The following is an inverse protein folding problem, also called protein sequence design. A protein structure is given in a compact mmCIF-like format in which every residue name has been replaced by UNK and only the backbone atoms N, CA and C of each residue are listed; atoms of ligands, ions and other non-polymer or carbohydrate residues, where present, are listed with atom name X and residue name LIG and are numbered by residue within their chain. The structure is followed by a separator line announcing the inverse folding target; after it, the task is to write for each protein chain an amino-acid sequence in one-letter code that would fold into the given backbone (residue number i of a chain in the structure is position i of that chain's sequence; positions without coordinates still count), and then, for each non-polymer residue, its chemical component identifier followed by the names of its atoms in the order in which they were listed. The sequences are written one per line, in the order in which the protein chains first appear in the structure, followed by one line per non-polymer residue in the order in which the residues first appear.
data_IF_626056476470
#
_entry.id   IF_626056476470
#
_cell.length_a   1.000
_cell.length_b   1.000
_cell.length_c   1.000
_cell.angle_alpha   90.00
_cell.angle_beta   90.00
_cell.angle_gamma   90.00
#
_symmetry.space_group_name_H-M   'P 1'
#
loop_
_entity.id
_entity.type
_entity.pdbx_description
1 polymer ?
#
# COMPACT_ATOMS: atom_id res chain seq x y z
N UNK A 1 6.12 2.89 22.75
CA UNK A 1 6.97 3.61 21.69
C UNK A 1 5.86 3.45 20.23
N UNK A 2 5.79 4.37 19.75
CA UNK A 2 4.68 4.69 19.09
C UNK A 2 4.67 3.50 17.29
N UNK A 3 4.14 2.79 17.26
CA UNK A 3 4.76 1.59 16.20
C UNK A 3 5.44 2.64 14.72
N UNK A 4 4.84 4.06 14.39
CA UNK A 4 5.59 4.44 13.29
C UNK A 4 7.04 4.88 13.88
N UNK A 5 7.26 5.14 14.88
CA UNK A 5 8.99 5.24 15.73
C UNK A 5 9.69 4.31 14.98
N UNK A 6 8.91 3.03 15.31
CA UNK A 6 9.84 2.52 14.36
C UNK A 6 10.22 2.02 13.75
N UNK A 7 9.36 2.25 12.54
CA UNK A 7 9.84 2.98 10.81
C UNK A 7 10.22 3.84 10.73
N UNK A 8 10.95 4.54 11.87
CA UNK A 8 11.88 6.00 11.36
C UNK A 8 13.32 5.25 11.22
N UNK A 9 13.72 5.91 10.28
CA UNK A 9 15.17 5.65 9.51
C UNK A 9 16.08 7.39 9.78
N UNK A 10 15.83 8.40 9.56
CA UNK A 10 16.25 9.55 9.42
C UNK A 10 15.62 10.98 8.73
N UNK A 11 15.82 11.56 9.02
CA UNK A 11 15.12 12.97 8.20
C UNK A 11 16.39 13.60 7.08
N UNK A 12 15.69 13.96 6.12
CA UNK A 12 16.35 14.68 4.97
C UNK A 12 15.62 15.88 4.46
N UNK A 13 16.89 16.98 4.28
CA UNK A 13 16.27 18.06 4.05
C UNK A 13 15.86 18.35 2.72
N UNK A 14 15.47 19.13 2.08
CA UNK A 14 15.01 19.99 1.24
C UNK A 14 15.10 21.30 0.58
N UNK A 15 15.37 21.72 -0.22
CA UNK A 15 15.15 22.82 -0.26
C UNK A 15 13.89 23.53 -1.32
N UNK A 16 13.08 23.55 -2.03
CA UNK A 16 12.18 24.17 -3.04
C UNK A 16 12.00 25.70 -2.73
N UNK A 17 12.35 25.97 -3.66
CA UNK A 17 12.06 27.57 -4.62
C UNK A 17 12.82 28.49 -3.10
N UNK A 18 13.26 28.24 -2.40
CA UNK A 18 13.89 29.14 -1.40
C UNK A 18 13.53 28.61 -0.25
N UNK A 19 12.24 28.03 0.08
CA UNK A 19 11.61 27.44 1.53
C UNK A 19 12.19 25.84 1.71
N UNK A 20 12.90 25.81 2.99
CA UNK A 20 14.05 24.76 3.52
C UNK A 20 13.19 23.72 4.26
N UNK A 21 12.89 22.44 3.73
CA UNK A 21 11.75 21.51 4.21
C UNK A 21 12.33 20.29 5.00
N UNK A 22 11.84 19.59 5.61
CA UNK A 22 12.48 18.43 6.33
C UNK A 22 11.57 17.20 6.39
N UNK A 23 12.17 16.33 6.02
CA UNK A 23 11.53 14.91 6.05
C UNK A 23 11.51 13.63 6.59
N UNK A 24 10.81 13.12 7.48
CA UNK A 24 11.42 11.65 7.99
C UNK A 24 11.02 10.50 6.66
N UNK A 25 11.70 10.07 6.77
CA UNK A 25 11.86 8.66 5.77
C UNK A 25 11.81 7.46 6.46
N UNK A 26 11.54 6.22 6.00
CA UNK A 26 11.89 4.90 6.29
C UNK A 26 12.52 3.81 5.46
N UNK A 27 12.70 3.22 5.92
CA UNK A 27 13.53 2.25 5.03
C UNK A 27 12.72 1.28 4.00
N UNK A 28 11.45 0.99 5.10
CA UNK A 28 10.34 0.26 4.18
C UNK A 28 9.16 0.93 3.11
N UNK A 29 9.78 2.26 3.36
CA UNK A 29 9.38 3.21 1.91
C UNK A 29 10.09 3.62 0.72
N UNK A 30 9.18 3.99 -0.74
CA UNK A 30 10.39 4.28 -1.64
C UNK A 30 11.08 5.64 -1.45
N UNK A 31 12.69 5.62 -1.77
CA UNK A 31 13.68 6.68 -1.40
C UNK A 31 13.84 6.96 -0.27
N UNK A 32 14.05 5.87 0.93
CA UNK A 32 14.30 6.04 1.84
C UNK A 32 15.63 6.61 2.53
N UNK A 33 16.91 6.93 1.11
CA UNK A 33 17.79 8.12 1.77
C UNK A 33 18.19 9.58 1.06
N UNK A 34 17.13 9.86 0.58
CA UNK A 34 16.94 10.90 -0.08
C UNK A 34 16.06 11.20 -0.86
N UNK A 35 15.26 12.55 -0.74
CA UNK A 35 14.21 12.75 -1.97
C UNK A 35 14.64 12.28 -3.31
N UNK A 36 13.76 11.38 -3.54
CA UNK A 36 14.08 10.73 -5.27
C UNK A 36 14.49 11.48 -6.45
N UNK A 37 15.71 11.40 -7.79
CA UNK A 37 15.72 11.89 -8.49
C UNK A 37 14.80 12.44 -9.19
N UNK A 38 13.80 11.43 -9.72
CA UNK A 38 12.50 11.64 -10.09
C UNK A 38 11.44 12.52 -10.01
N UNK A 39 11.69 12.66 -8.62
CA UNK A 39 10.50 13.96 -7.56
C UNK A 39 11.36 14.92 -8.07
N UNK A 40 12.91 14.83 -7.64
CA UNK A 40 13.42 16.10 -7.73
C UNK A 40 13.19 17.00 -9.54
N UNK A 41 13.13 15.89 -10.47
CA UNK A 41 13.30 16.46 -11.85
C UNK A 41 11.63 16.53 -11.52
N UNK A 42 10.87 16.56 -11.33
CA UNK A 42 9.12 16.57 -11.47
C UNK A 42 9.52 17.94 -10.91
N UNK A 43 9.74 17.91 -9.75
CA UNK A 43 9.46 19.62 -8.45
C UNK A 43 9.96 20.39 -9.51
N UNK A 44 11.41 20.59 -9.88
CA UNK A 44 12.31 21.11 -10.83
C UNK A 44 11.52 21.71 -12.35
N UNK A 45 10.43 20.83 -12.84
CA UNK A 45 9.88 21.33 -14.04
C UNK A 45 8.84 22.02 -13.89
N UNK A 46 7.99 21.76 -12.38
CA UNK A 46 7.01 22.45 -11.53
C UNK A 46 7.12 23.95 -11.41
N UNK A 47 8.62 24.11 -11.27
CA UNK A 47 9.21 25.46 -10.96
C UNK A 47 9.73 25.99 -11.70
N UNK A 48 9.80 25.87 -13.11
CA UNK A 48 10.50 26.32 -14.43
C UNK A 48 9.35 27.04 -15.08
N UNK A 49 8.17 26.20 -15.25
CA UNK A 49 7.37 26.71 -15.98
C UNK A 49 6.52 27.86 -15.32
N UNK A 50 5.93 28.37 -15.63
CA UNK A 50 5.29 29.81 -15.81
C UNK A 50 3.23 29.63 -15.29
N UNK A 51 3.67 28.86 -14.29
CA UNK A 51 2.32 28.22 -13.95
C UNK A 51 2.15 29.42 -12.96
N UNK A 52 1.30 30.37 -12.75
CA UNK A 52 1.42 31.53 -11.82
C UNK A 52 0.18 31.12 -10.81
N UNK A 53 -0.50 30.64 -10.40
CA UNK A 53 -0.71 29.74 -9.27
C UNK A 53 -1.47 28.46 -9.62
N UNK A 54 -1.47 27.44 -8.68
CA UNK A 54 -2.20 26.34 -8.31
C UNK A 54 -3.41 26.58 -7.02
N UNK A 55 -4.82 26.27 -6.95
CA UNK A 55 -5.47 26.19 -6.74
C UNK A 55 -5.63 24.96 -5.20
N UNK A 56 -5.67 24.28 -6.17
CA UNK A 56 -6.05 22.77 -5.68
C UNK A 56 -5.38 21.72 -6.91
N UNK A 57 -4.51 20.91 -6.25
CA UNK A 57 -3.64 19.87 -6.46
C UNK A 57 -3.93 18.56 -5.71
N UNK A 58 -3.50 17.65 -6.63
CA UNK A 58 -3.74 16.15 -6.43
C UNK A 58 -2.35 15.88 -7.02
N UNK A 59 -2.13 15.00 -5.00
CA UNK A 59 -0.40 14.26 -5.36
C UNK A 59 -1.15 12.85 -5.47
N UNK A 60 -0.52 12.16 -6.58
CA UNK A 60 -1.67 10.74 -6.43
C UNK A 60 0.15 9.73 -6.62
N UNK A 61 0.20 8.89 -5.27
CA UNK A 61 0.93 8.36 -4.74
C UNK A 61 2.04 9.08 -4.40
N UNK A 62 1.48 9.53 -3.05
CA UNK A 62 2.51 10.56 -2.45
C UNK A 62 3.33 10.26 -1.82
N UNK A 63 3.77 8.82 -1.28
CA UNK A 63 4.76 8.85 -0.61
C UNK A 63 5.15 9.09 0.72
N UNK A 64 6.07 9.72 1.10
CA UNK A 64 6.04 10.35 2.51
C UNK A 64 5.93 11.87 2.21
N UNK A 65 5.04 12.33 1.18
CA UNK A 65 4.45 13.55 1.11
C UNK A 65 5.98 14.47 0.53
N UNK A 66 6.99 14.37 -0.14
CA UNK A 66 7.88 15.14 -0.87
C UNK A 66 7.06 16.26 -1.77
N UNK A 67 6.40 15.56 -2.65
CA UNK A 67 5.86 16.37 -3.61
C UNK A 67 4.44 17.22 -3.29
N UNK A 68 3.58 16.94 -2.34
CA UNK A 68 2.75 17.72 -2.29
C UNK A 68 2.63 18.51 -0.80
N UNK A 69 3.52 18.08 -0.22
CA UNK A 69 4.60 19.31 0.79
C UNK A 69 4.73 20.66 0.24
N UNK A 70 6.15 19.91 -0.69
CA UNK A 70 6.44 21.27 -1.68
C UNK A 70 6.01 22.31 -2.12
N UNK A 71 4.88 21.51 -2.63
CA UNK A 71 3.60 22.44 -4.03
C UNK A 71 3.33 23.35 -2.89
N UNK A 72 2.94 22.84 -2.03
CA UNK A 72 1.75 23.46 -0.88
C UNK A 72 2.76 24.49 0.08
N UNK A 73 3.82 24.17 0.35
CA UNK A 73 5.39 25.45 0.97
C UNK A 73 5.30 26.48 0.53
N UNK A 74 5.10 26.29 -1.27
CA UNK A 74 5.35 27.52 -2.59
C UNK A 74 3.69 28.23 -2.62
N UNK A 75 3.03 27.54 -2.96
CA UNK A 75 1.29 27.74 -3.35
C UNK A 75 0.45 27.80 -2.28
N UNK A 76 0.80 28.69 -1.03
CA UNK A 76 0.19 28.50 0.10
C UNK A 76 -1.33 28.29 0.58
N UNK A 77 -1.97 29.16 -0.46
CA UNK A 77 -3.42 29.04 -0.24
C UNK A 77 -3.83 27.82 -0.60
N UNK A 78 -2.87 26.48 -1.99
CA UNK A 78 -3.76 26.02 -2.37
C UNK A 78 -4.22 24.96 -1.41
N UNK A 79 -5.32 24.17 -1.93
CA UNK A 79 -6.02 23.24 -0.97
C UNK A 79 -4.90 21.70 -1.54
N UNK A 80 -4.11 21.22 -1.29
CA UNK A 80 -3.55 20.02 -1.88
C UNK A 80 -4.41 18.77 -0.75
N UNK A 81 -4.80 17.36 -2.12
CA UNK A 81 -4.65 16.47 -1.89
C UNK A 81 -3.85 15.73 -1.81
N UNK A 82 -3.44 14.24 -1.05
CA UNK A 82 -2.08 13.92 -1.31
C UNK A 82 -2.68 12.36 -0.86
N UNK A 83 -2.36 11.62 -1.92
CA UNK A 83 -3.37 10.34 -1.51
C UNK A 83 -2.12 8.69 -1.91
N UNK A 84 -1.91 8.30 -1.27
CA UNK A 84 -1.41 6.48 -1.41
C UNK A 84 -2.14 5.05 -0.72
N UNK A 85 -1.86 4.35 -1.76
CA UNK A 85 -2.47 3.51 -1.54
C UNK A 85 -1.49 2.45 -0.03
N UNK A 86 -0.43 2.49 0.28
CA UNK A 86 0.49 2.27 1.76
C UNK A 86 0.06 3.19 3.29
N UNK A 87 -0.61 2.61 4.11
CA UNK A 87 -0.80 3.52 5.44
C UNK A 87 0.89 4.08 5.99
N UNK A 88 1.58 3.25 5.79
CA UNK A 88 2.61 3.57 6.15
C UNK A 88 3.68 4.78 5.47
N UNK A 89 3.47 5.15 4.03
CA UNK A 89 3.34 6.23 3.15
C UNK A 89 2.32 7.47 3.93
N UNK A 90 1.32 7.33 3.94
CA UNK A 90 0.07 7.94 4.65
C UNK A 90 0.33 8.85 5.75
N UNK A 91 0.63 7.85 6.76
CA UNK A 91 1.32 8.27 8.09
C UNK A 91 2.52 9.02 7.92
N UNK A 92 3.83 8.71 7.24
CA UNK A 92 4.83 9.66 6.87
C UNK A 92 4.49 10.92 6.82
N UNK A 93 3.45 10.53 5.36
CA UNK A 93 3.12 12.11 5.15
C UNK A 93 2.82 13.10 6.07
N UNK A 94 1.44 12.66 6.94
CA UNK A 94 0.93 13.08 8.07
C UNK A 94 2.19 14.02 8.99
N UNK A 95 2.93 12.94 9.20
CA UNK A 95 4.13 13.31 10.20
C UNK A 95 5.27 14.55 9.56
N UNK A 96 5.27 14.21 8.42
CA UNK A 96 6.04 15.21 7.46
C UNK A 96 5.50 16.62 7.15
N UNK A 97 3.80 16.46 7.21
CA UNK A 97 3.14 17.69 7.10
C UNK A 97 3.24 18.72 8.24
N UNK A 98 2.97 18.13 9.53
CA UNK A 98 2.76 18.53 10.65
C UNK A 98 4.11 19.27 10.75
N UNK A 99 5.68 18.43 10.50
CA UNK A 99 7.09 18.90 10.42
C UNK A 99 7.21 20.07 9.85
N UNK A 100 6.56 20.51 8.78
CA UNK A 100 6.69 21.77 8.14
C UNK A 100 5.95 22.67 8.07
N UNK A 101 4.56 22.49 9.26
CA UNK A 101 3.73 23.78 9.64
C UNK A 101 2.71 23.43 8.42
N UNK A 102 2.21 22.44 8.55
CA UNK A 102 0.96 22.32 6.83
C UNK A 102 0.00 21.15 7.67
N UNK A 103 -0.93 21.60 8.34
CA UNK A 103 -1.81 20.96 8.66
C UNK A 103 -2.94 20.60 8.09
N UNK A 104 -2.87 21.71 7.26
CA UNK A 104 -4.11 21.44 6.63
C UNK A 104 -4.53 20.67 4.99
N UNK A 105 -3.53 19.97 5.22
CA UNK A 105 -2.96 19.01 3.49
C UNK A 105 -4.39 17.73 4.26
N UNK A 106 -5.36 17.66 2.81
CA UNK A 106 -5.55 15.84 2.63
C UNK A 106 -5.26 15.12 2.58
N UNK A 107 -4.20 14.42 3.60
CA UNK A 107 -3.88 12.98 3.39
C UNK A 107 -4.43 11.78 3.91
N UNK A 108 -4.70 11.17 2.99
CA UNK A 108 -5.23 9.61 3.08
C UNK A 108 -5.39 8.47 1.94
N UNK A 109 -6.02 7.39 2.28
CA UNK A 109 -6.15 6.21 1.39
C UNK A 109 -6.37 5.94 0.38
N UNK A 110 -5.98 5.79 -0.83
CA UNK A 110 -6.12 5.41 -2.26
C UNK A 110 -5.58 4.73 -2.93
N UNK A 111 -6.72 3.68 -3.64
CA UNK A 111 -5.91 3.27 -4.59
C UNK A 111 -5.92 3.54 -6.26
N UNK A 112 -5.08 4.31 -6.66
CA UNK A 112 -5.53 5.56 -7.61
C UNK A 112 -5.89 6.66 -7.41
N UNK A 113 -7.12 6.72 -8.53
CA UNK A 113 -8.13 7.70 -8.15
C UNK A 113 -9.36 7.00 -7.41
N UNK A 114 -10.13 6.06 -7.00
CA UNK A 114 -10.95 4.99 -6.32
C UNK A 114 -11.62 6.09 -5.47
N UNK A 115 -10.41 6.31 -4.40
CA UNK A 115 -11.06 7.22 -3.00
C UNK A 115 -10.92 8.77 -3.05
N UNK A 116 -10.95 9.32 -4.45
CA UNK A 116 -11.19 10.65 -4.05
C UNK A 116 -12.63 11.21 -5.03
N UNK A 117 -12.92 11.60 -4.10
CA UNK A 117 -14.59 11.99 -4.19
C UNK A 117 -14.39 13.46 -4.86
N UNK A 118 -13.61 14.03 -4.48
CA UNK A 118 -13.38 15.57 -5.31
C UNK A 118 -12.71 15.46 -6.39
N UNK A 119 -13.27 16.70 -7.63
CA UNK A 119 -12.76 16.50 -8.44
C UNK A 119 -12.18 18.43 -8.45
N UNK A 120 -11.75 18.58 -10.07
CA UNK A 120 -11.43 20.12 -10.57
C UNK A 120 -10.27 20.44 -9.96
N UNK A 121 -9.05 19.82 -9.70
CA UNK A 121 -7.80 20.01 -9.56
C UNK A 121 -7.34 21.06 -10.95
N UNK A 122 -6.85 21.82 -10.21
CA UNK A 122 -5.97 22.24 -11.60
C UNK A 122 -4.04 21.43 -12.19
N UNK A 123 -3.71 20.82 -10.96
CA UNK A 123 -2.71 20.16 -11.02
C UNK A 123 -3.26 18.75 -10.46
N UNK A 124 -2.45 17.42 -11.23
CA UNK A 124 -2.71 16.24 -11.03
C UNK A 124 -0.88 16.06 -10.93
N UNK A 125 -0.42 15.36 -10.26
CA UNK A 125 1.16 15.38 -10.28
C UNK A 125 1.45 14.21 -9.50
N UNK A 126 2.33 13.27 -10.32
CA UNK A 126 3.18 11.89 -10.12
C UNK A 126 4.19 11.12 -9.81
N UNK A 127 4.73 10.46 -9.10
CA UNK A 127 5.76 10.07 -9.71
C UNK A 127 5.85 8.85 -9.71
N UNK A 128 5.56 7.79 -11.13
CA UNK A 128 4.66 6.62 -11.16
C UNK A 128 5.24 5.42 -10.92
N UNK A 129 4.81 4.60 -10.21
CA UNK A 129 6.03 3.26 -9.82
C UNK A 129 5.83 2.66 -11.32
N UNK A 130 7.00 1.97 -11.35
CA UNK A 130 6.89 1.51 -12.69
C UNK A 130 7.03 -0.01 -12.77
N UNK A 131 6.29 -0.59 -11.89
CA UNK A 131 5.72 -2.06 -11.34
C UNK A 131 4.11 -2.08 -11.19
N UNK A 132 3.07 -0.83 -12.10
CA UNK A 132 1.79 -1.22 -11.37
C UNK A 132 1.14 -2.24 -12.80
N UNK A 133 1.66 -2.19 -14.07
CA UNK A 133 1.06 -2.89 -15.34
C UNK A 133 0.56 -1.98 -16.07
N UNK A 134 0.80 -2.21 -16.96
CA UNK A 134 0.45 -1.62 -18.48
C UNK A 134 -0.93 -0.60 -18.22
N UNK A 135 -1.94 -1.67 -18.05
CA UNK A 135 -3.64 -1.44 -17.69
C UNK A 135 -3.61 -0.33 -16.52
N UNK A 136 -3.25 -0.27 -15.80
CA UNK A 136 -2.75 0.96 -14.41
C UNK A 136 -2.69 1.63 -14.97
N UNK A 137 -1.28 1.31 -15.16
CA UNK A 137 -0.31 2.74 -16.03
C UNK A 137 -1.25 3.78 -17.10
N UNK A 138 -1.68 3.16 -18.18
CA UNK A 138 -2.90 3.73 -19.14
C UNK A 138 -3.95 4.65 -17.93
N UNK A 139 -4.71 3.35 -17.36
CA UNK A 139 -5.77 4.60 -16.40
C UNK A 139 -4.80 5.41 -15.42
N UNK A 140 -3.73 5.30 -14.77
CA UNK A 140 -3.45 6.72 -14.07
C UNK A 140 -3.00 7.54 -15.16
N UNK A 141 -2.53 7.78 -16.46
CA UNK A 141 -2.56 8.75 -17.67
C UNK A 141 -3.85 9.32 -18.21
N UNK A 142 -4.46 8.42 -18.72
CA UNK A 142 -5.95 9.01 -19.34
C UNK A 142 -6.98 9.24 -18.16
N UNK A 143 -7.52 8.75 -17.36
CA UNK A 143 -8.64 8.92 -16.26
C UNK A 143 -8.41 10.23 -15.54
N UNK A 144 -6.93 10.93 -15.93
CA UNK A 144 -6.85 12.10 -14.49
C UNK A 144 -7.90 13.29 -14.94
N UNK A 145 -8.44 13.28 -16.57
CA UNK A 145 -8.98 13.92 -17.11
C UNK A 145 -10.67 14.10 -16.42
N UNK A 146 -11.29 13.16 -15.67
CA UNK A 146 -12.06 12.93 -14.90
C UNK A 146 -12.12 13.73 -13.60
N UNK A 147 -11.18 14.19 -12.77
CA UNK A 147 -10.44 14.60 -11.80
C UNK A 147 -10.28 16.04 -11.80
N UNK A 148 -9.62 16.35 -13.17
CA UNK A 148 -8.94 17.80 -13.65
C UNK A 148 -10.59 18.45 -13.78
N UNK A 149 -9.95 19.98 -13.78
CA UNK A 149 -10.79 20.44 -14.58
C UNK A 149 -10.41 21.30 -15.93
N UNK A 150 -11.35 22.09 -16.95
CA UNK A 150 -11.01 22.32 -18.04
C UNK A 150 -9.74 23.11 -17.69
N UNK A 151 -8.63 23.05 -18.61
CA UNK A 151 -7.53 23.79 -18.53
C UNK A 151 -6.15 23.54 -17.22
N UNK A 152 -6.77 22.41 -16.74
CA UNK A 152 -5.98 22.05 -15.75
C UNK A 152 -4.65 21.05 -16.17
N UNK A 153 -3.85 20.68 -15.77
CA UNK A 153 -2.92 19.90 -16.11
C UNK A 153 -2.56 18.47 -15.52
N UNK A 154 -1.92 17.78 -15.68
CA UNK A 154 -0.90 16.97 -15.16
C UNK A 154 0.20 16.76 -15.78
N UNK A 155 0.93 16.78 -14.41
CA UNK A 155 2.94 16.45 -14.53
C UNK A 155 2.95 15.21 -13.88
N UNK A 156 3.97 13.95 -15.05
CA UNK A 156 4.46 12.97 -14.32
C UNK A 156 5.88 12.75 -14.49
N UNK A 157 6.07 12.18 -13.77
CA UNK A 157 7.63 11.27 -14.09
C UNK A 157 7.44 9.78 -13.86
N UNK A 158 7.95 9.22 -14.84
CA UNK A 158 8.55 7.72 -14.96
C UNK A 158 9.89 7.55 -15.13
N UNK A 159 10.38 6.72 -14.41
CA UNK A 159 11.56 5.90 -14.99
C UNK A 159 11.60 5.50 -16.42
N UNK A 160 13.05 5.41 -17.02
CA UNK A 160 13.21 4.92 -18.46
C UNK A 160 12.60 4.10 -19.03
N UNK A 161 12.74 3.09 -18.04
CA UNK A 161 12.15 1.02 -18.61
C UNK A 161 10.26 1.22 -19.00
N UNK A 162 10.03 2.53 -18.28
CA UNK A 162 8.21 2.66 -19.05
C UNK A 162 8.08 3.58 -19.74
N UNK A 163 9.13 4.46 -20.17
CA UNK A 163 9.19 6.05 -21.07
C UNK A 163 8.29 5.71 -22.40
N UNK A 164 8.86 4.80 -22.90
CA UNK A 164 8.44 4.43 -24.17
C UNK A 164 7.06 4.24 -24.18
N UNK A 165 6.68 3.29 -23.19
CA UNK A 165 4.87 3.05 -23.32
C UNK A 165 3.92 4.16 -22.52
N UNK A 166 4.68 5.60 -21.90
CA UNK A 166 4.12 6.22 -21.57
C UNK A 166 3.75 7.21 -22.70
N UNK A 167 4.96 7.21 -23.22
CA UNK A 167 4.61 7.51 -24.67
C UNK A 167 4.20 7.90 -25.89
N UNK A 168 3.63 6.23 -25.88
CA UNK A 168 2.70 5.81 -26.52
C UNK A 168 1.56 6.06 -26.20
N UNK A 169 1.05 6.15 -24.76
CA UNK A 169 0.04 6.01 -24.21
C UNK A 169 -0.80 7.80 -24.66
N UNK A 170 0.44 8.60 -24.60
CA UNK A 170 -0.01 10.15 -24.48
C UNK A 170 0.11 10.47 -25.49
N UNK A 171 0.79 9.90 -26.74
CA UNK A 171 1.25 10.51 -28.46
C UNK A 171 -0.05 9.94 -29.17
N UNK A 172 -0.83 8.58 -28.36
CA UNK A 172 -1.82 7.66 -29.34
C UNK A 172 -3.14 8.36 -29.04
N UNK A 173 -3.65 8.97 -27.65
CA UNK A 173 -4.72 9.46 -27.54
C UNK A 173 -4.71 10.98 -27.80
N UNK A 174 -5.72 11.46 -28.81
CA UNK A 174 -6.11 12.55 -29.75
C UNK A 174 -6.40 13.99 -28.69
N UNK A 175 -7.16 13.60 -27.14
CA UNK A 175 -7.16 14.28 -26.69
C UNK A 175 -6.35 14.50 -25.10
N UNK A 176 -5.11 14.42 -25.73
CA UNK A 176 -3.82 14.35 -24.85
C UNK A 176 -3.36 15.34 -25.67
N UNK A 177 -2.64 16.91 -24.96
CA UNK A 177 -2.12 17.79 -25.74
C UNK A 177 -0.62 17.97 -24.58
N UNK A 178 0.45 17.16 -25.47
CA UNK A 178 1.65 17.26 -24.36
C UNK A 178 2.26 18.35 -24.59
N UNK A 179 2.49 19.24 -23.41
CA UNK A 179 2.91 20.34 -23.52
C UNK A 179 4.59 20.63 -23.02
N UNK A 180 4.88 19.98 -22.66
CA UNK A 180 6.27 19.91 -22.10
C UNK A 180 6.33 18.17 -21.96
N UNK A 181 8.14 18.04 -22.06
CA UNK A 181 8.76 17.05 -22.25
C UNK A 181 9.99 16.94 -22.05
N UNK A 182 10.70 16.13 -21.17
CA UNK A 182 12.01 16.41 -20.99
C UNK A 182 12.65 15.02 -20.50
N UNK A 183 13.74 14.48 -20.98
CA UNK A 183 14.27 13.34 -20.92
C UNK A 183 15.63 13.65 -19.76
N UNK A 184 15.74 12.84 -18.99
CA UNK A 184 17.14 13.23 -17.64
C UNK A 184 17.75 11.52 -18.07
N UNK A 185 19.12 11.85 -17.51
CA UNK A 185 20.08 9.79 -16.88
C UNK A 185 18.71 9.04 -16.47
N UNK A 186 17.81 8.00 -16.68
CA UNK A 186 17.14 7.11 -16.24
C UNK A 186 15.65 7.70 -15.47
N UNK A 187 15.03 8.73 -16.20
CA UNK A 187 13.82 9.46 -15.61
C UNK A 187 13.07 10.41 -17.03
N UNK A 188 12.02 10.22 -17.44
CA UNK A 188 11.33 11.27 -18.25
C UNK A 188 10.28 11.79 -17.31
N UNK A 189 10.04 13.24 -17.53
CA UNK A 189 9.08 13.98 -17.46
C UNK A 189 8.52 14.30 -18.69
N UNK A 190 7.25 14.37 -18.10
CA UNK A 190 5.82 14.84 -18.75
C UNK A 190 4.92 15.95 -18.22
N UNK A 191 4.32 16.85 -19.01
CA UNK A 191 3.67 17.64 -18.53
C UNK A 191 2.70 17.75 -19.86
N UNK A 192 0.93 17.94 -19.67
CA UNK A 192 0.14 17.46 -20.39
C UNK A 192 -0.92 17.71 -20.34
N UNK A 193 -2.06 18.34 -20.80
CA UNK A 193 -3.53 18.83 -20.87
C UNK A 193 -4.53 17.69 -22.03
N UNK A 194 -5.64 17.81 -21.09
CA UNK A 194 -6.39 17.48 -22.06
C UNK A 194 -7.84 18.38 -23.15
N UNK A 195 -7.83 17.75 -24.50
CA UNK A 195 -8.78 18.86 -25.09
C UNK A 195 -10.42 19.18 -24.75
N UNK A 196 -10.93 20.25 -24.52
CA UNK A 196 -12.50 20.11 -24.06
C UNK A 196 -13.10 19.63 -24.34
N UNK A 197 -12.80 18.37 -25.52
CA UNK A 197 -13.56 16.91 -25.70
C UNK A 197 -13.44 15.79 -24.89
N UNK A 198 -12.29 15.92 -24.35
CA UNK A 198 -12.06 14.46 -23.30
C UNK A 198 -13.55 15.12 -21.89
N UNK A 199 -13.75 16.21 -21.35
CA UNK A 199 -14.28 16.48 -21.13
C UNK A 199 -16.15 16.58 -20.88
N UNK A 200 -15.92 16.48 -22.24
CA UNK A 200 -18.02 15.38 -22.53
C UNK A 200 -18.33 14.44 -22.29
N UNK A 201 -16.72 13.15 -22.04
CA UNK A 201 -17.21 12.00 -21.39
C UNK A 201 -17.88 12.12 -19.85
N UNK A 202 -18.53 10.88 -19.94
CA UNK A 202 -18.61 10.88 -18.30
C UNK A 202 -17.78 10.10 -17.44
N UNK A 203 -17.47 10.53 -16.31
CA UNK A 203 -16.87 9.94 -15.43
C UNK A 203 -17.22 8.87 -15.20
N UNK A 204 -17.06 7.04 -15.43
CA UNK A 204 -17.48 6.08 -14.94
C UNK A 204 -17.73 5.58 -13.27
N UNK A 205 -19.06 5.44 -13.35
CA UNK A 205 -19.78 5.07 -12.33
C UNK A 205 -18.65 4.04 -11.04
N UNK A 206 -17.73 3.19 -11.68
CA UNK A 206 -17.57 2.32 -10.83
C UNK A 206 -15.69 2.60 -10.61
N UNK A 207 -14.84 2.47 -9.91
CA UNK A 207 -14.12 2.95 -9.61
C UNK A 207 -13.09 1.85 -10.47
N UNK A 208 -11.88 2.38 -10.32
CA UNK A 208 -10.82 1.28 -11.60
C UNK A 208 -10.69 0.21 -11.12
N UNK A 209 -10.44 -0.25 -9.54
CA UNK A 209 -10.34 -1.42 -9.62
C UNK A 209 -11.92 -2.37 -9.21
N UNK A 210 -13.37 -2.20 -9.03
CA UNK A 210 -14.18 -2.86 -9.28
C UNK A 210 -14.47 -3.12 -10.79
N UNK A 211 -14.07 -2.13 -11.77
CA UNK A 211 -13.85 -2.26 -13.12
C UNK A 211 -12.82 -3.55 -13.47
N UNK A 212 -12.06 -4.06 -12.80
CA UNK A 212 -10.65 -5.08 -13.03
C UNK A 212 -10.09 -4.26 -13.57
N UNK A 213 -9.40 -3.04 -14.03
CA UNK A 213 -8.25 -2.82 -14.33
C UNK A 213 -6.91 -2.83 -13.64
N UNK A 214 -7.20 -3.61 -12.34
CA UNK A 214 -5.97 -3.74 -11.43
C UNK A 214 -5.70 -5.56 -11.33
N UNK A 215 -6.79 -6.24 -12.32
CA UNK A 215 -6.88 -7.34 -12.50
C UNK A 215 -5.94 -8.15 -13.57
N UNK A 216 -4.93 -9.26 -12.89
CA UNK A 216 -3.87 -9.26 -14.17
C UNK A 216 -4.02 -10.69 -14.14
N UNK A 217 -4.72 -11.36 -13.30
CA UNK A 217 -5.00 -13.45 -14.11
C UNK A 217 -5.76 -13.74 -12.79
N UNK A 218 -5.93 -15.35 -12.84
CA UNK A 218 -6.58 -16.15 -11.58
C UNK A 218 -5.76 -17.53 -11.57
N UNK A 219 -5.71 -17.75 -10.43
CA UNK A 219 -5.15 -18.90 -10.09
C UNK A 219 -5.46 -19.33 -9.24
N UNK A 220 -5.85 -21.08 -9.39
CA UNK A 220 -5.88 -21.94 -8.60
C UNK A 220 -5.52 -22.85 -7.45
N UNK A 221 -5.21 -22.77 -6.27
CA UNK A 221 -4.85 -23.39 -5.12
C UNK A 221 -6.06 -24.74 -4.40
N UNK A 222 -4.88 -25.67 -3.95
CA UNK A 222 -5.62 -26.43 -3.26
C UNK A 222 -5.40 -26.48 -2.15
N UNK A 223 -6.75 -26.81 -1.27
CA UNK A 223 -6.25 -26.73 0.50
C UNK A 223 -7.02 -28.18 0.70
N UNK A 224 -6.10 -29.31 0.82
CA UNK A 224 -6.86 -30.60 0.50
C UNK A 224 -7.17 -30.80 -0.39
N UNK A 225 -8.46 -31.24 -0.42
CA UNK A 225 -9.81 -31.18 -1.82
C UNK A 225 -10.50 -30.05 -2.15
N UNK A 226 -10.44 -29.14 -1.30
CA UNK A 226 -11.03 -27.85 -1.59
C UNK A 226 -10.16 -27.40 -2.39
N UNK A 227 -10.86 -26.32 -3.80
CA UNK A 227 -10.37 -25.59 -5.06
C UNK A 227 -10.57 -24.18 -4.40
N UNK A 228 -9.74 -23.46 -4.14
CA UNK A 228 -9.88 -21.95 -3.89
C UNK A 228 -9.31 -21.16 -5.02
N UNK A 229 -10.52 -20.71 -5.42
CA UNK A 229 -9.59 -18.99 -6.55
C UNK A 229 -9.71 -18.44 -6.46
N UNK A 230 -8.19 -17.64 -6.70
CA UNK A 230 -7.64 -16.58 -6.52
C UNK A 230 -7.20 -15.73 -7.78
N UNK A 231 -8.36 -14.53 -7.58
CA UNK A 231 -7.78 -13.49 -8.60
C UNK A 231 -6.55 -12.73 -8.85
N UNK A 232 -5.61 -12.41 -9.24
CA UNK A 232 -4.53 -11.47 -9.10
C UNK A 232 -4.44 -10.44 -9.72
N UNK A 233 -4.09 -9.36 -9.15
CA UNK A 233 -3.67 -7.95 -9.67
C UNK A 233 -2.18 -7.90 -9.93
N UNK A 234 -2.01 -6.47 -10.72
CA UNK A 234 -0.52 -6.33 -11.00
C UNK A 234 0.17 -5.73 -9.78
N UNK A 235 -0.49 -5.00 -9.33
CA UNK A 235 0.10 -4.44 -7.64
C UNK A 235 0.43 -5.17 -6.79
N UNK A 236 0.67 -6.44 -6.74
CA UNK A 236 0.50 -7.04 -5.29
C UNK A 236 1.64 -8.37 -6.09
N UNK A 237 2.66 -8.97 -5.03
CA UNK A 237 3.60 -9.84 -5.06
C UNK A 237 2.52 -11.32 -5.36
N UNK A 238 3.18 -12.50 -5.88
CA UNK A 238 2.84 -13.58 -5.86
C UNK A 238 1.80 -13.90 -6.88
N UNK A 239 1.43 -13.03 -8.30
CA UNK A 239 0.78 -13.24 -8.89
C UNK A 239 1.15 -14.48 -10.46
N UNK A 240 2.43 -15.28 -10.17
CA UNK A 240 2.73 -16.15 -10.94
C UNK A 240 3.03 -17.08 -9.99
N UNK A 241 3.61 -17.17 -8.78
CA UNK A 241 4.13 -18.36 -8.06
C UNK A 241 3.95 -17.67 -6.73
N UNK A 242 3.88 -18.65 -5.94
CA UNK A 242 3.52 -18.48 -4.27
C UNK A 242 4.65 -18.62 -4.07
N UNK A 243 5.21 -17.76 -3.00
CA UNK A 243 6.17 -17.16 -1.88
C UNK A 243 6.12 -18.77 -1.08
N UNK A 244 7.04 -19.01 -0.30
CA UNK A 244 7.57 -20.24 -0.17
C UNK A 244 6.96 -19.94 1.87
N UNK A 245 6.84 -18.80 2.21
CA UNK A 245 6.23 -18.34 3.04
C UNK A 245 3.94 -18.76 3.07
N UNK A 246 3.92 -18.55 1.97
CA UNK A 246 2.91 -18.84 1.86
C UNK A 246 2.15 -20.13 1.93
N UNK A 247 3.31 -20.84 1.08
CA UNK A 247 2.85 -22.23 0.96
C UNK A 247 3.38 -22.84 2.44
N UNK A 248 4.08 -22.23 3.51
CA UNK A 248 4.35 -23.08 4.98
C UNK A 248 3.43 -22.80 5.22
N UNK A 249 2.70 -21.38 5.70
CA UNK A 249 1.43 -21.06 6.10
C UNK A 249 0.28 -21.81 5.50
N UNK A 250 -0.02 -22.15 4.50
CA UNK A 250 -1.23 -22.66 3.87
C UNK A 250 -1.28 -24.29 4.60
N UNK A 251 0.11 -24.83 4.58
CA UNK A 251 0.51 -26.26 5.55
C UNK A 251 0.04 -26.04 6.43
N UNK A 252 0.51 -25.33 6.98
CA UNK A 252 -0.17 -25.28 8.66
C UNK A 252 -1.08 -24.88 9.18
N UNK A 253 -1.66 -24.24 8.37
CA UNK A 253 -3.32 -24.43 8.62
C UNK A 253 -3.94 -25.44 8.58
N UNK A 254 -3.65 -26.35 7.66
CA UNK A 254 -4.52 -28.06 8.20
C UNK A 254 -4.63 -27.87 9.92
N UNK A 255 -3.57 -27.93 10.54
CA UNK A 255 -3.50 -28.62 11.86
C UNK A 255 -4.74 -27.50 12.63
N UNK A 256 -5.85 -26.58 12.07
CA UNK A 256 -6.36 -25.89 12.68
C UNK A 256 -8.36 -26.46 11.85
N UNK A 257 -8.15 -27.60 11.39
CA UNK A 257 -9.40 -28.50 10.47
C UNK A 257 -9.97 -28.37 11.65
N UNK A 258 -11.98 -28.13 11.08
CA UNK A 258 -12.91 -27.81 12.08
C UNK A 258 -12.89 -27.82 13.38
N UNK A 259 -12.00 -26.34 13.64
CA UNK A 259 -11.77 -25.73 15.28
C UNK A 259 -13.28 -24.87 14.41
N UNK A 260 -13.82 -24.65 15.57
CA UNK A 260 -14.91 -23.36 15.83
C UNK A 260 -13.81 -21.96 16.41
N UNK A 261 -13.55 -20.93 15.79
CA UNK A 261 -13.34 -19.76 16.04
C UNK A 261 -13.74 -18.48 16.11
N UNK A 262 -14.05 -18.10 17.11
CA UNK A 262 -14.96 -16.38 17.50
C UNK A 262 -14.51 -15.17 16.13
N UNK A 263 -13.22 -15.03 16.69
CA UNK A 263 -12.37 -13.86 15.56
C UNK A 263 -10.84 -14.66 15.37
N UNK A 264 -10.59 -14.40 14.43
CA UNK A 264 -9.51 -14.79 13.04
C UNK A 264 -8.39 -13.16 12.20
N UNK A 265 -7.46 -13.54 13.18
CA UNK A 265 -6.46 -12.27 12.21
C UNK A 265 -6.01 -12.43 11.08
N UNK A 266 -5.64 -12.11 10.10
CA UNK A 266 -4.81 -12.27 9.33
C UNK A 266 -4.38 -10.75 8.75
N UNK A 267 -3.13 -10.54 8.75
CA UNK A 267 -2.17 -9.68 8.75
C UNK A 267 -1.02 -10.04 7.48
N UNK A 268 -0.89 -8.77 6.25
CA UNK A 268 -0.40 -9.10 5.16
C UNK A 268 -0.52 -9.65 4.02
N UNK A 269 -1.88 -10.19 4.36
CA UNK A 269 -2.48 -11.41 3.08
C UNK A 269 -2.19 -11.45 1.73
N UNK A 270 -1.64 -10.43 1.06
CA UNK A 270 -0.83 -9.91 -0.19
C UNK A 270 -2.29 -10.24 -0.99
N UNK A 271 -2.14 -11.23 -2.20
CA UNK A 271 -3.41 -11.53 -2.66
C UNK A 271 -4.47 -11.88 -2.39
N UNK A 272 -4.51 -12.75 -1.01
CA UNK A 272 -5.40 -13.02 -0.42
C UNK A 272 -5.84 -14.54 -0.27
N UNK A 273 -4.75 -15.55 -0.35
CA UNK A 273 -4.42 -16.58 -0.59
C UNK A 273 -4.69 -17.48 0.84
N UNK A 274 -4.16 -16.73 1.92
CA UNK A 274 -4.39 -17.30 3.29
C UNK A 274 -5.34 -17.17 3.61
N UNK A 275 -6.30 -16.28 4.12
CA UNK A 275 -7.82 -15.44 4.27
C UNK A 275 -8.70 -16.18 3.73
N UNK A 276 -8.61 -16.47 1.75
CA UNK A 276 -9.38 -17.44 1.41
C UNK A 276 -9.80 -18.69 1.37
N UNK A 277 -8.47 -19.25 1.98
CA UNK A 277 -7.80 -20.57 2.37
C UNK A 277 -8.83 -21.18 3.72
N UNK A 278 -9.13 -20.15 4.91
CA UNK A 278 -8.58 -20.58 5.57
C UNK A 278 -10.90 -20.72 6.02
N UNK A 279 -12.00 -20.35 5.43
CA UNK A 279 -12.95 -20.81 5.58
C UNK A 279 -13.36 -22.13 5.00
N UNK A 280 -12.61 -23.14 4.56
CA UNK A 280 -12.44 -24.03 3.83
C UNK A 280 -11.56 -25.42 4.99
N UNK A 281 -11.31 -24.44 6.23
CA UNK A 281 -10.52 -25.41 7.15
C UNK A 281 -11.16 -25.37 8.64
N UNK A 282 -11.61 -24.27 8.94
CA UNK A 282 -11.80 -23.80 10.07
C UNK A 282 -13.48 -22.90 9.87
N UNK A 283 -14.11 -22.56 10.45
CA UNK A 283 -15.36 -21.34 10.66
C UNK A 283 -14.57 -20.54 11.62
N UNK A 284 -14.67 -19.34 11.49
CA UNK A 284 -14.71 -18.22 11.84
C UNK A 284 -15.70 -17.32 11.51
N UNK A 285 -16.00 -16.89 12.95
CA UNK A 285 -17.21 -15.61 12.78
C UNK A 285 -16.99 -14.29 12.27
N UNK A 286 -15.96 -14.04 12.51
CA UNK A 286 -15.81 -12.37 12.15
C UNK A 286 -13.96 -12.93 11.48
N UNK A 287 -13.37 -12.27 10.56
CA UNK A 287 -12.05 -12.21 9.56
C UNK A 287 -11.81 -10.93 9.85
N UNK A 288 -10.69 -10.42 10.58
CA UNK A 288 -9.87 -9.24 10.38
C UNK A 288 -9.05 -9.03 9.62
N UNK A 289 -8.91 -8.47 8.43
CA UNK A 289 -7.97 -8.34 7.51
C UNK A 289 -7.17 -6.92 7.82
N UNK A 290 -5.43 -6.90 8.58
CA UNK A 290 -4.91 -5.98 8.82
C UNK A 290 -3.24 -5.81 7.59
N UNK A 291 -3.37 -4.94 6.72
CA UNK A 291 -2.03 -4.34 5.64
C UNK A 291 -2.15 -2.84 5.93
N UNK A 292 -1.07 -2.88 5.31
CA UNK A 292 -0.69 -1.20 5.08
C UNK A 292 -0.73 -0.98 3.42
N UNK A 293 -1.15 -2.05 3.14
CA UNK A 293 -1.59 -1.80 1.13
C UNK A 293 -2.79 -1.91 0.76
N UNK A 294 -3.62 -1.04 0.87
CA UNK A 294 -5.07 -1.33 0.68
C UNK A 294 -5.60 -2.02 -0.45
N UNK A 295 -4.54 -1.89 -1.72
CA UNK A 295 -4.96 -3.27 -2.68
C UNK A 295 -5.13 -4.27 -2.34
N UNK A 296 -4.34 -5.27 -1.39
CA UNK A 296 -3.98 -6.47 -0.82
C UNK A 296 -5.41 -6.27 0.04
N UNK A 297 -5.65 -5.31 0.98
CA UNK A 297 -6.83 -5.57 1.36
C UNK A 297 -8.40 -5.95 0.43
N UNK A 298 -8.50 -5.17 -0.35
CA UNK A 298 -9.79 -5.17 -1.20
C UNK A 298 -9.43 -6.31 -2.07
N UNK A 299 -8.29 -6.58 -2.62
CA UNK A 299 -7.85 -8.33 -3.36
C UNK A 299 -8.08 -9.14 -2.48
N UNK A 300 -7.70 -9.26 -1.01
CA UNK A 300 -8.06 -10.28 -0.21
C UNK A 300 -10.03 -10.55 0.23
N UNK A 301 -10.01 -9.37 -0.47
CA UNK A 301 -11.84 -9.59 0.50
C UNK A 301 -12.53 -10.08 -0.90
N UNK A 302 -12.75 -9.57 -1.93
CA UNK A 302 -13.27 -9.93 -3.38
C UNK A 302 -12.36 -11.69 -3.43
N UNK A 303 -11.59 -11.69 -3.11
CA UNK A 303 -11.33 -13.45 -3.36
C UNK A 303 -11.77 -14.06 -1.99
N UNK A 304 -11.92 -13.73 -0.74
CA UNK A 304 -12.94 -13.79 0.37
C UNK A 304 -13.94 -14.66 -0.59
N UNK A 305 -15.06 -13.40 -1.15
CA UNK A 305 -16.11 -13.60 -1.13
C UNK A 305 -16.23 -14.42 -2.12
N UNK A 306 -15.82 -14.60 -3.69
CA UNK A 306 -16.07 -15.03 -3.86
C UNK A 306 -15.69 -17.04 -4.05
N UNK A 307 -14.68 -17.18 -3.10
CA UNK A 307 -14.66 -18.72 -2.47
C UNK A 307 -15.67 -18.59 -1.16
N UNK A 308 -16.78 -17.88 -1.23
CA UNK A 308 -17.90 -18.14 -0.25
C UNK A 308 -18.01 -17.65 0.98
N UNK A 309 -17.41 -16.87 1.57
CA UNK A 309 -17.54 -16.31 2.83
C UNK A 309 -18.05 -15.37 2.79
N UNK A 310 -18.74 -14.79 3.57
CA UNK A 310 -19.75 -13.64 3.84
C UNK A 310 -19.15 -12.14 4.06
N UNK A 311 -19.36 -11.14 3.01
CA UNK A 311 -18.44 -9.96 2.93
C UNK A 311 -18.83 -9.19 4.56
N UNK A 312 -19.90 -9.18 4.96
CA UNK A 312 -20.53 -8.51 6.48
C UNK A 312 -19.29 -9.02 7.41
N UNK A 313 -18.98 -10.52 7.81
CA UNK A 313 -17.95 -10.77 8.37
C UNK A 313 -16.26 -10.71 7.96
N UNK A 314 -15.84 -9.84 6.91
CA UNK A 314 -14.44 -9.12 6.55
C UNK A 314 -14.17 -8.14 7.03
N UNK A 315 -13.93 -7.91 7.99
CA UNK A 315 -13.18 -6.20 8.63
C UNK A 315 -12.01 -5.65 7.88
N UNK A 316 -11.56 -4.74 7.28
CA UNK A 316 -10.57 -4.47 5.95
C UNK A 316 -9.91 -2.92 7.91
N UNK A 317 -8.60 -3.26 7.85
CA UNK A 317 -8.00 -2.25 8.72
C UNK A 317 -6.84 -1.67 8.00
N UNK A 318 -6.57 -0.60 6.78
CA UNK A 318 -5.70 -0.27 6.28
C UNK A 318 -4.69 0.19 7.46
N UNK A 319 -3.70 -0.25 7.84
CA UNK A 319 -2.55 0.43 9.00
C UNK A 319 -1.88 -0.31 8.96
N UNK A 320 -0.44 -0.01 9.67
CA UNK A 320 0.87 -0.40 10.00
C UNK A 320 0.98 -1.00 11.38
N UNK A 321 -0.32 -1.40 12.11
CA UNK A 321 -0.22 -2.13 13.39
C UNK A 321 -1.62 -2.84 13.39
N UNK A 322 -1.95 -3.15 14.97
CA UNK A 322 -3.04 -3.55 15.08
C UNK A 322 -3.76 -3.29 16.25
N UNK A 323 -3.65 -1.75 16.57
CA UNK A 323 -4.40 -0.49 17.45
C UNK A 323 -5.98 -1.02 17.13
N UNK A 324 -6.46 -0.97 16.34
CA UNK A 324 -7.91 -0.99 15.40
C UNK A 324 -8.23 -2.18 16.03
N UNK A 325 -7.34 -3.74 16.24
CA UNK A 325 -7.81 -4.81 17.26
C UNK A 325 -8.42 -4.84 18.33
N UNK A 326 -9.02 -5.22 19.14
CA UNK A 326 -9.76 -5.48 20.23
C UNK A 326 -8.73 -6.20 21.15
N UNK A 327 -8.07 -5.64 22.23
CA UNK A 327 -7.34 -6.37 22.96
C UNK A 327 -8.06 -7.67 23.54
N UNK A 328 -7.40 -8.93 23.67
CA UNK A 328 -7.67 -9.94 23.78
C UNK A 328 -8.84 -11.16 23.03
N UNK A 329 -8.95 -10.39 21.80
CA UNK A 329 -10.25 -10.91 21.46
C UNK A 329 -9.73 -11.75 20.16
N UNK A 330 -9.24 -12.22 19.82
CA UNK A 330 -8.59 -12.85 18.83
C UNK A 330 -8.02 -14.59 19.06
N UNK A 331 -9.08 -15.49 18.42
CA UNK A 331 -8.56 -16.63 18.71
C UNK A 331 -7.56 -17.61 17.77
N UNK A 332 -6.95 -16.98 16.54
CA UNK A 332 -6.11 -16.79 15.47
C UNK A 332 -5.78 -15.85 14.77
N UNK A 333 -4.32 -15.83 15.02
CA UNK A 333 -3.38 -14.79 14.01
C UNK A 333 -2.87 -15.72 12.85
N UNK A 334 -2.93 -15.62 11.61
CA UNK A 334 -2.14 -15.78 10.48
C UNK A 334 -1.06 -14.34 9.75
N UNK A 335 0.27 -14.58 9.77
CA UNK A 335 0.51 -13.94 9.27
C UNK A 335 1.76 -14.21 8.58
N UNK A 336 2.45 -13.21 7.59
CA UNK A 336 3.92 -13.31 7.29
C UNK A 336 4.73 -12.02 7.64
N UNK A 337 5.19 -11.43 7.91
CA UNK A 337 6.37 -10.86 8.49
C UNK A 337 7.20 -10.27 7.02
N UNK A 338 7.40 -9.32 6.58
CA UNK A 338 8.22 -9.29 5.42
C UNK A 338 9.69 -9.30 6.22
N UNK A 339 10.51 -10.29 5.17
CA UNK A 339 12.04 -10.07 6.04
C UNK A 339 12.90 -8.93 5.64
N UNK A 340 12.63 -8.48 4.91
CA UNK A 340 13.45 -7.34 4.41
C UNK A 340 13.20 -6.13 5.45
N UNK A 341 12.17 -5.79 6.30
CA UNK A 341 11.35 -4.88 7.19
C UNK A 341 12.55 -4.55 8.65
N UNK A 342 12.67 -3.94 8.99
CA UNK A 342 13.92 -3.57 10.03
C UNK A 342 13.17 -4.46 11.50
N UNK A 343 14.03 -4.88 12.19
CA UNK A 343 13.93 -5.77 13.33
C UNK A 343 13.29 -5.25 14.39
N UNK A 344 13.05 -4.04 14.74
CA UNK A 344 12.30 -2.72 15.31
C UNK A 344 10.88 -3.03 15.20
N UNK A 345 10.56 -2.69 13.64
CA UNK A 345 9.21 -3.26 13.18
C UNK A 345 8.60 -4.72 13.54
N UNK A 346 9.33 -5.16 13.70
CA UNK A 346 8.88 -7.39 14.21
C UNK A 346 8.80 -7.02 15.48
N UNK A 347 9.75 -6.59 15.93
CA UNK A 347 9.63 -6.32 17.75
C UNK A 347 8.38 -5.87 18.37
N UNK A 348 7.83 -4.34 17.52
CA UNK A 348 6.87 -3.57 17.94
C UNK A 348 5.56 -4.53 17.96
N UNK A 349 5.28 -4.71 16.30
CA UNK A 349 4.31 -5.58 15.98
C UNK A 349 3.94 -7.03 17.01
N UNK A 350 5.39 -7.43 17.06
CA UNK A 350 4.70 -8.86 17.89
C UNK A 350 4.50 -8.60 19.57
N UNK A 351 5.24 -7.21 20.53
CA UNK A 351 4.61 -6.94 21.35
C UNK A 351 3.00 -6.55 21.36
N UNK A 352 2.54 -5.66 20.33
CA UNK A 352 1.56 -5.53 20.06
C UNK A 352 -0.03 -6.59 19.71
N UNK A 353 0.86 -7.71 18.95
CA UNK A 353 -0.15 -9.23 19.11
C UNK A 353 -0.18 -9.14 20.03
N UNK A 354 0.61 -9.57 21.18
CA UNK A 354 0.57 -10.63 22.84
C UNK A 354 -1.19 -9.51 23.12
N UNK A 355 -1.01 -8.37 22.90
CA UNK A 355 -2.29 -7.34 23.53
C UNK A 355 -3.53 -8.28 23.04
N UNK A 356 -3.59 -8.77 21.63
CA UNK A 356 -4.70 -8.51 21.30
C UNK A 356 -5.09 -10.75 20.99
N UNK A 357 -4.22 -11.05 21.34
CA UNK A 357 -4.45 -12.48 21.46
C UNK A 357 -5.27 -12.68 22.66
N UNK A 358 -6.62 -13.66 22.56
CA UNK A 358 -7.73 -14.32 23.46
C UNK A 358 -6.36 -15.74 24.32
N UNK A 359 -7.04 -15.99 25.58
CA UNK A 359 -6.32 -15.86 26.21
C UNK A 359 -6.34 -17.81 25.95
N UNK A 360 -6.97 -18.27 24.43
CA UNK A 360 -6.82 -19.66 24.48
C UNK A 360 -6.44 -19.50 22.70
N UNK A 361 -5.64 -17.98 22.68
CA UNK A 361 -5.50 -17.49 21.38
C UNK A 361 -3.93 -18.07 20.56
N UNK A 362 -4.07 -18.65 19.58
CA UNK A 362 -2.74 -18.92 18.64
C UNK A 362 -2.49 -17.87 17.74
N UNK A 363 -1.31 -17.85 17.70
CA UNK A 363 -0.25 -17.19 16.55
C UNK A 363 0.57 -17.57 15.74
N UNK A 364 0.20 -17.86 14.46
CA UNK A 364 0.78 -18.53 13.24
C UNK A 364 1.96 -17.51 12.41
N UNK A 365 2.93 -17.17 12.97
CA UNK A 365 4.00 -16.21 11.79
C UNK A 365 5.23 -17.08 11.21
N UNK A 366 5.13 -16.48 10.16
CA UNK A 366 6.23 -17.19 9.23
C UNK A 366 7.19 -15.88 8.77
N UNK A 367 8.19 -15.91 8.62
CA UNK A 367 9.44 -15.21 8.15
C UNK A 367 10.67 -16.26 7.53
N UNK A 368 11.43 -14.83 6.98
CA UNK A 368 12.89 -15.43 7.22
C UNK A 368 13.39 -15.82 8.66
N UNK A 369 14.28 -16.76 8.50
CA UNK A 369 14.80 -17.27 9.80
C UNK A 369 15.68 -16.55 11.08
N UNK A 370 16.19 -15.50 10.25
CA UNK A 370 16.93 -14.73 10.95
C UNK A 370 15.95 -13.69 11.71
N UNK A 371 14.45 -13.30 11.07
CA UNK A 371 13.62 -12.24 11.90
C UNK A 371 13.05 -13.02 13.26
N UNK A 372 12.78 -14.35 12.46
CA UNK A 372 11.83 -15.63 13.35
C UNK A 372 12.81 -15.38 14.50
N UNK A 373 14.18 -15.43 14.73
CA UNK A 373 15.21 -15.82 15.81
C UNK A 373 15.28 -14.44 16.74
N UNK A 374 15.21 -13.49 16.43
CA UNK A 374 15.10 -12.38 17.01
C UNK A 374 13.65 -12.12 17.63
N UNK A 375 12.23 -12.40 16.94
CA UNK A 375 11.21 -12.68 17.42
C UNK A 375 11.18 -13.39 18.96
N UNK A 376 11.71 -14.56 18.49
CA UNK A 376 11.79 -15.71 19.71
C UNK A 376 12.20 -15.32 20.66
N UNK A 377 13.55 -14.38 20.92
CA UNK A 377 14.59 -13.92 21.50
C UNK A 377 14.00 -13.30 22.39
N UNK A 378 13.16 -12.45 22.28
CA UNK A 378 12.02 -11.30 22.24
C UNK A 378 11.09 -11.57 23.48
N UNK A 379 10.32 -12.60 23.01
CA UNK A 379 9.55 -12.96 23.24
C UNK A 379 9.50 -13.92 24.78
N UNK A 380 10.97 -14.43 24.73
CA UNK A 380 11.80 -14.96 25.60
C UNK A 380 12.40 -14.14 26.64
N UNK A 381 12.86 -13.15 26.54
CA UNK A 381 13.18 -12.00 27.11
C UNK A 381 12.00 -10.98 27.67
N UNK A 382 10.73 -10.66 27.06
CA UNK A 382 9.66 -10.00 27.50
C UNK A 382 8.54 -10.60 28.08
N UNK A 383 8.01 -12.26 28.21
CA UNK A 383 7.30 -13.11 28.62
C UNK A 383 6.32 -13.34 27.90
N UNK A 384 6.39 -12.60 26.59
CA UNK A 384 4.85 -12.22 25.85
C UNK A 384 4.10 -13.56 25.15
N UNK A 385 4.95 -14.76 25.14
CA UNK A 385 4.09 -16.01 24.50
C UNK A 385 4.81 -16.85 25.20
N UNK A 386 4.41 -17.90 24.88
CA UNK A 386 4.35 -19.60 24.94
C UNK A 386 4.92 -20.13 23.43
N UNK A 387 6.18 -20.76 23.26
CA UNK A 387 6.33 -20.91 21.58
C UNK A 387 6.34 -22.47 21.97
N UNK A 388 5.00 -22.74 21.17
CA UNK A 388 4.08 -24.25 20.99
C UNK A 388 5.46 -25.06 20.33
N UNK A 389 5.75 -24.41 18.68
CA UNK A 389 6.03 -24.99 18.00
C UNK A 389 7.10 -23.83 17.16
N UNK A 390 8.19 -24.64 16.66
CA UNK A 390 9.03 -23.87 15.44
C UNK A 390 9.80 -24.85 14.88
N UNK A 391 9.14 -24.66 13.38
CA UNK A 391 9.82 -25.53 11.73
C UNK A 391 10.15 -24.49 10.88
N UNK A 392 11.49 -24.99 10.67
CA UNK A 392 12.99 -24.15 9.50
C UNK A 392 12.87 -25.27 8.47
N UNK A 393 12.78 -24.18 7.31
CA UNK A 393 12.62 -25.00 6.12
C UNK A 393 13.33 -23.84 4.97
N UNK A 394 14.23 -24.37 4.35
CA UNK A 394 14.63 -22.75 3.08
C UNK A 394 14.75 -21.65 3.72
N UNK A 395 15.70 -21.56 4.79
CA UNK A 395 15.82 -19.95 4.95
C UNK A 395 15.00 -19.39 6.20
N UNK A 396 13.57 -19.92 5.54
CA UNK A 396 12.80 -19.55 6.47
C UNK A 396 12.35 -20.37 7.53
N UNK A 397 11.24 -19.91 8.71
CA UNK A 397 10.77 -20.27 9.42
C UNK A 397 9.30 -19.85 10.49
N UNK A 398 8.23 -20.35 10.47
CA UNK A 398 7.29 -21.12 11.07
C UNK A 398 7.51 -20.88 12.62
N UNK A 399 6.65 -20.27 13.50
CA UNK A 399 6.31 -20.24 14.75
C UNK A 399 4.78 -19.90 15.54
N UNK A 400 4.66 -21.21 15.76
CA UNK A 400 3.50 -21.21 16.79
C UNK A 400 3.56 -20.46 18.19
N UNK A 401 2.44 -19.77 18.34
CA UNK A 401 2.76 -18.96 19.92
C UNK A 401 1.08 -19.08 20.65
N UNK A 402 1.23 -19.34 21.36
CA UNK A 402 -0.11 -19.09 22.32
C UNK A 402 0.35 -18.08 23.48
N UNK A 403 -0.74 -17.27 23.72
CA UNK A 403 -0.82 -16.68 25.10
C UNK A 403 -0.55 -17.11 26.22
N UNK A 404 0.20 -16.39 26.74
CA UNK A 404 1.15 -16.75 27.88
C UNK A 404 -0.01 -16.42 29.62
N UNK A 405 0.08 -17.60 29.69
CA UNK A 405 -0.91 -17.06 31.28
C UNK A 405 -0.20 -16.79 32.73
#
# INVERSE_FOLDING_TARGET
MNMLDSYYKKTVAYNYRGKNLSFKVSQSLFSSHDIDLGTRHLLQTLASESFDSYNKVLDLGCGYGPIGISLKSFYEPAIVHMVDRDALAIDFSKQNAVLNGQEDLKIYGSIGYDDISEADFDLVVSNIPAKVGEPVLSHILEDAKFYLKPGGHVAVVVIDAIGDYVTKVLESNKDINIIFRKRWPGHLVFHYQFSSNAFKEPKPKLGAFERGIYKRGQKDIYVKESKVSIETTYGLPEFNILSYETEMLLSKMNDFKSKQLGKALVFNPGQGFIPSALPKLCKADEIYLVDRDLEALRESRVNMVSNGYRPENILLYHAIDFSKVDAGSIDLTLGIFDDKEDSKVHQALTRELSDKLSIVGLAVLVSGSTPITRIEFLIRKEKLFEVVQRQKSKGKSLIVLKHRH
#
